data_IF_735424792239
#
_entry.id   IF_735424792239
#
_cell.length_a   1.000
_cell.length_b   1.000
_cell.length_c   1.000
_cell.angle_alpha   90.00
_cell.angle_beta   90.00
_cell.angle_gamma   90.00
#
_symmetry.space_group_name_H-M   'P 1'
#
loop_
_entity.id
_entity.type
_entity.pdbx_description
1 polymer ?
#
# COMPACT_ATOMS: atom_id res chain seq x y z
N UNK A 1 -14.37 -21.77 18.13
CA UNK A 1 -13.76 -19.84 18.58
C UNK A 1 -12.78 -19.76 17.61
N UNK A 2 -13.33 -18.67 17.11
CA UNK A 2 -11.77 -17.91 16.11
C UNK A 2 -11.62 -17.01 17.00
N UNK A 3 -9.89 -17.20 17.67
CA UNK A 3 -9.33 -16.89 18.52
C UNK A 3 -8.77 -15.24 17.59
N UNK A 4 -9.24 -14.11 18.50
CA UNK A 4 -9.04 -12.82 17.40
C UNK A 4 -7.30 -12.82 17.85
N UNK A 5 -6.67 -12.15 16.47
CA UNK A 5 -5.45 -12.28 16.42
C UNK A 5 -5.86 -10.54 16.39
N UNK A 6 -5.70 -10.24 17.42
CA UNK A 6 -5.63 -8.70 17.88
C UNK A 6 -4.27 -8.67 16.90
N UNK A 7 -4.24 -8.05 15.47
CA UNK A 7 -3.00 -7.42 14.73
C UNK A 7 -2.29 -6.56 15.26
N UNK A 8 -1.47 -5.97 16.28
CA UNK A 8 -1.06 -4.95 16.84
C UNK A 8 -0.80 -3.94 15.53
N UNK A 9 -0.68 -2.93 15.94
CA UNK A 9 -0.67 -1.78 14.53
C UNK A 9 0.22 -1.11 15.55
N UNK A 10 1.56 -1.31 15.03
CA UNK A 10 2.68 -0.57 15.72
C UNK A 10 3.66 0.22 14.55
N UNK A 11 3.09 -0.51 13.28
CA UNK A 11 4.20 0.05 12.17
C UNK A 11 3.32 1.44 11.68
N UNK A 12 3.84 2.74 11.43
CA UNK A 12 2.93 3.58 10.81
C UNK A 12 3.45 3.25 9.17
N UNK A 13 2.57 4.45 8.51
CA UNK A 13 2.46 3.94 7.02
C UNK A 13 3.77 4.52 6.50
N UNK A 14 5.01 5.31 7.00
CA UNK A 14 6.12 5.20 6.63
C UNK A 14 6.95 4.43 7.18
N UNK A 15 6.76 3.47 7.80
CA UNK A 15 7.46 1.84 8.43
C UNK A 15 7.39 0.97 7.11
N UNK A 16 6.07 1.18 6.76
CA UNK A 16 5.75 0.05 4.99
C UNK A 16 6.39 0.81 4.23
N UNK A 17 6.33 1.88 4.38
CA UNK A 17 7.66 2.30 2.67
C UNK A 17 9.01 2.21 3.03
N UNK A 18 9.01 2.35 4.15
CA UNK A 18 10.90 1.90 4.58
C UNK A 18 10.90 0.51 4.20
N UNK A 19 10.19 -0.75 4.42
CA UNK A 19 10.35 -1.80 4.38
C UNK A 19 10.73 -1.99 2.83
N UNK A 20 9.45 -1.11 1.84
CA UNK A 20 9.80 -1.66 0.46
C UNK A 20 11.09 -1.23 -0.30
N UNK A 21 11.40 -0.19 0.48
CA UNK A 21 12.53 0.49 0.25
C UNK A 21 14.02 -0.20 0.37
N UNK A 22 14.21 -0.72 1.35
CA UNK A 22 14.79 -1.93 1.27
C UNK A 22 15.58 -3.00 0.66
N UNK A 23 14.08 -3.02 -0.25
CA UNK A 23 14.09 -4.12 -1.21
C UNK A 23 14.79 -3.60 -2.11
N UNK A 24 14.54 -2.81 -3.28
CA UNK A 24 15.78 -1.51 -3.83
C UNK A 24 15.17 -0.16 -4.00
N UNK A 25 15.89 0.70 -4.27
CA UNK A 25 15.45 1.79 -5.00
C UNK A 25 13.96 2.24 -5.72
N UNK A 26 13.90 3.05 -5.30
CA UNK A 26 12.43 3.36 -6.09
C UNK A 26 11.55 4.88 -6.35
N UNK A 27 10.64 5.01 -7.20
CA UNK A 27 10.44 6.29 -7.10
C UNK A 27 8.92 6.33 -6.50
N UNK A 28 8.90 7.65 -5.77
CA UNK A 28 7.06 8.37 -5.18
C UNK A 28 6.72 7.49 -5.71
N UNK A 29 6.17 7.13 -7.10
CA UNK A 29 4.97 6.94 -7.53
C UNK A 29 4.93 5.28 -6.76
N UNK A 30 5.77 4.64 -7.39
CA UNK A 30 5.95 3.22 -7.21
C UNK A 30 5.93 2.94 -5.73
N UNK A 31 6.21 3.62 -4.96
CA UNK A 31 6.19 3.77 -3.38
C UNK A 31 4.61 3.12 -3.11
N UNK A 32 4.07 4.69 -3.23
CA UNK A 32 2.83 4.83 -2.85
C UNK A 32 1.78 3.80 -3.45
N UNK A 33 2.14 3.06 -4.84
CA UNK A 33 1.31 2.00 -5.24
C UNK A 33 1.65 0.83 -4.76
N UNK A 34 3.10 0.07 -4.34
CA UNK A 34 2.93 -0.95 -3.09
C UNK A 34 2.39 -0.60 -2.15
N UNK A 35 2.64 0.63 -1.20
CA UNK A 35 2.21 1.28 0.24
C UNK A 35 0.55 0.58 0.57
N UNK A 36 -0.15 1.04 -0.69
CA UNK A 36 -1.48 0.79 -1.23
C UNK A 36 -2.02 -0.58 -1.12
N UNK A 37 -1.27 -1.36 -2.13
CA UNK A 37 -1.52 -2.97 -2.24
C UNK A 37 -1.38 -3.35 -0.71
N UNK A 38 -0.11 -3.01 0.01
CA UNK A 38 0.41 -3.76 1.18
C UNK A 38 -1.01 -3.38 2.30
N UNK A 39 -1.80 -2.02 2.53
CA UNK A 39 -2.79 -2.02 2.77
C UNK A 39 -4.32 -2.55 2.64
N UNK A 40 -4.48 -2.76 1.16
CA UNK A 40 -5.68 -3.66 0.66
C UNK A 40 -5.37 -5.09 1.33
N UNK A 41 -4.37 -5.70 1.13
CA UNK A 41 -4.02 -6.93 1.20
C UNK A 41 -4.02 -7.42 2.70
N UNK A 42 -3.96 -6.50 3.74
CA UNK A 42 -3.81 -6.76 5.01
C UNK A 42 -5.33 -6.66 5.46
N UNK A 43 -6.26 -5.93 5.00
CA UNK A 43 -7.38 -5.62 5.19
C UNK A 43 -8.33 -6.73 4.51
N UNK A 44 -8.16 -7.08 3.35
CA UNK A 44 -8.92 -8.33 3.13
C UNK A 44 -8.48 -9.51 3.55
N UNK A 45 -6.96 -10.16 4.03
CA UNK A 45 -6.78 -11.41 4.38
C UNK A 45 -6.63 -11.27 5.89
N UNK A 46 -5.99 -10.25 6.73
CA UNK A 46 -6.11 -10.51 7.87
C UNK A 46 -7.18 -9.38 8.63
N UNK A 47 -7.92 -8.40 8.44
CA UNK A 47 -9.29 -8.40 8.35
C UNK A 47 -8.92 -6.83 9.27
N UNK A 48 -7.52 -6.42 9.33
CA UNK A 48 -6.62 -5.39 9.98
C UNK A 48 -6.17 -4.54 9.22
N UNK A 49 -6.11 -2.89 9.33
CA UNK A 49 -4.93 -2.11 8.91
C UNK A 49 -3.36 -2.87 8.83
N UNK A 50 -2.74 -2.36 7.82
CA UNK A 50 -1.31 -3.24 7.92
C UNK A 50 -0.44 -1.99 9.14
N UNK A 51 -1.33 -0.86 9.15
CA UNK A 51 -0.41 0.14 9.89
C UNK A 51 -0.97 1.58 10.12
N UNK A 52 -0.43 2.42 10.45
CA UNK A 52 -1.35 3.87 11.28
C UNK A 52 -1.15 4.64 10.12
N UNK A 53 -2.20 5.94 9.78
CA UNK A 53 -2.35 6.22 8.79
C UNK A 53 -2.09 5.76 7.50
N UNK A 54 -3.22 4.75 7.38
CA UNK A 54 -3.18 4.16 6.31
C UNK A 54 -4.63 4.46 5.10
N UNK A 55 -5.05 5.49 5.70
CA UNK A 55 -5.86 6.30 4.22
C UNK A 55 -5.50 6.64 2.84
N UNK A 56 -5.98 6.17 2.04
CA UNK A 56 -5.38 6.13 0.40
C UNK A 56 -6.79 7.28 -0.32
N UNK A 57 -6.37 8.24 -1.09
CA UNK A 57 -7.27 9.24 -1.80
C UNK A 57 -6.97 8.18 -3.01
N UNK A 58 -8.03 8.69 -3.59
CA UNK A 58 -8.31 8.39 -5.14
C UNK A 58 -7.75 9.12 -6.55
N UNK A 59 -6.38 9.88 -6.62
CA UNK A 59 -6.11 10.17 -7.05
C UNK A 59 -5.78 10.38 -8.74
N UNK A 60 -5.57 11.23 -9.42
CA UNK A 60 -5.33 11.08 -11.20
C UNK A 60 -4.57 9.67 -11.01
N UNK A 61 -3.21 9.75 -10.96
CA UNK A 61 -2.21 8.64 -11.14
C UNK A 61 -2.43 7.47 -9.84
N UNK A 62 -3.65 7.04 -9.47
CA UNK A 62 -3.91 6.26 -8.79
C UNK A 62 -3.92 6.62 -7.20
N UNK A 63 -3.61 5.32 -6.10
CA UNK A 63 -3.94 5.79 -4.84
C UNK A 63 -2.79 6.48 -4.47
N UNK A 64 -3.38 7.35 -3.64
CA UNK A 64 -2.13 8.60 -2.79
C UNK A 64 -2.55 8.52 -1.34
N UNK A 65 -0.90 8.51 -0.10
CA UNK A 65 -1.20 8.19 1.20
C UNK A 65 -0.57 9.97 1.24
N UNK A 66 -1.83 10.99 1.87
CA UNK A 66 -1.02 12.30 1.90
C UNK A 66 -0.01 12.50 2.96
N UNK A 67 0.46 11.41 3.50
CA UNK A 67 1.87 11.18 4.79
C UNK A 67 3.10 11.13 3.78
N UNK A 68 2.57 10.33 2.88
CA UNK A 68 3.89 9.38 2.21
C UNK A 68 4.11 10.87 0.91
N UNK A 69 2.78 11.42 0.58
CA UNK A 69 2.77 12.29 -0.33
C UNK A 69 3.55 13.74 0.40
N UNK A 70 3.69 13.84 1.02
CA UNK A 70 4.13 15.03 2.02
C UNK A 70 5.68 14.59 2.66
N UNK A 71 6.01 13.85 2.74
CA UNK A 71 7.52 13.39 2.60
C UNK A 71 8.18 13.21 1.46
N UNK A 72 7.47 12.27 0.32
CA UNK A 72 8.64 12.36 -0.45
C UNK A 72 8.48 13.40 -2.27
N UNK A 73 7.06 14.15 -2.08
CA UNK A 73 7.22 15.38 -3.13
C UNK A 73 8.23 15.39 -4.10
N UNK A 74 9.34 15.98 -3.04
CA UNK A 74 10.63 16.95 -3.40
C UNK A 74 11.16 15.97 -4.28
N UNK A 75 11.51 14.68 -4.01
CA UNK A 75 11.96 13.74 -5.06
C UNK A 75 11.29 13.71 -6.39
N UNK A 76 10.23 14.67 -6.92
CA UNK A 76 9.84 14.24 -8.09
C UNK A 76 9.88 12.87 -8.61
N UNK A 77 10.40 13.01 -9.98
CA UNK A 77 10.87 11.22 -10.19
C UNK A 77 11.71 10.55 -9.99
N UNK A 78 12.93 11.38 -9.06
CA UNK A 78 14.25 10.64 -8.30
C UNK A 78 13.51 8.98 -7.91
N UNK A 79 14.73 8.30 -7.53
CA UNK A 79 14.54 6.86 -6.89
C UNK A 79 15.27 7.46 -5.70
N UNK A 80 14.24 7.32 -4.41
CA UNK A 80 14.64 7.59 -3.44
C UNK A 80 15.48 6.11 -3.06
N UNK A 81 16.45 6.83 -2.18
CA UNK A 81 16.95 5.77 -1.41
C UNK A 81 16.92 5.49 -0.11
N UNK A 82 16.89 4.51 0.67
CA UNK A 82 16.63 4.16 2.35
C UNK A 82 17.87 4.14 2.63
N UNK A 83 18.93 4.97 3.41
CA UNK A 83 19.99 4.52 4.02
C UNK A 83 19.79 4.20 5.50
N UNK A 84 19.96 2.50 5.65
CA UNK A 84 19.55 1.95 7.41
C UNK A 84 20.49 0.93 7.84
N UNK A 85 20.70 1.40 9.26
CA UNK A 85 21.96 0.63 9.59
C UNK A 85 21.22 -0.77 9.54
N UNK A 86 22.00 -2.06 10.67
CA UNK A 86 21.02 -2.92 10.49
C UNK A 86 20.55 -3.00 11.89
N UNK A 87 20.80 -2.47 13.17
CA UNK A 87 20.30 -1.94 14.26
C UNK A 87 18.43 -1.25 14.10
N UNK A 88 19.10 -0.47 12.94
CA UNK A 88 17.23 0.18 12.71
C UNK A 88 16.65 -0.52 11.25
N UNK A 89 17.01 -1.51 10.77
CA UNK A 89 16.41 -2.68 9.89
C UNK A 89 15.94 -3.50 10.99
N UNK A 90 16.30 -4.15 11.96
CA UNK A 90 15.68 -4.51 13.01
C UNK A 90 14.54 -4.01 13.77
N UNK A 91 14.92 -2.98 14.01
CA UNK A 91 14.00 -1.85 14.78
C UNK A 91 12.82 -2.21 13.31
N UNK A 92 12.84 -1.65 12.50
CA UNK A 92 11.87 -1.58 11.65
C UNK A 92 10.75 -3.12 11.43
N UNK A 93 11.55 -3.92 11.32
CA UNK A 93 11.27 -5.29 11.58
C UNK A 93 10.13 -5.67 12.52
N UNK A 94 10.54 -5.57 13.56
CA UNK A 94 10.12 -5.66 15.03
C UNK A 94 8.66 -4.87 15.17
N UNK A 95 8.32 -4.02 14.46
CA UNK A 95 6.88 -3.02 14.51
C UNK A 95 6.21 -4.25 13.46
N UNK A 96 6.63 -5.06 13.09
CA UNK A 96 5.39 -5.96 12.10
C UNK A 96 5.63 -7.38 13.09
N UNK A 97 3.92 -7.65 12.77
CA UNK A 97 3.84 -9.21 13.25
C UNK A 97 4.20 -10.06 12.20
N UNK A 98 4.30 -11.05 12.57
CA UNK A 98 4.70 -12.33 11.60
C UNK A 98 3.37 -12.28 10.03
N UNK A 99 2.74 -12.20 10.96
CA UNK A 99 1.14 -12.11 9.45
C UNK A 99 1.66 -10.80 8.85
N UNK A 100 1.79 -9.75 8.90
CA UNK A 100 1.92 -8.73 8.35
C UNK A 100 3.17 -8.54 7.47
N UNK A 101 4.07 -9.27 8.19
CA UNK A 101 5.47 -9.33 7.62
C UNK A 101 5.34 -10.26 5.97
N UNK A 102 4.21 -11.32 6.23
CA UNK A 102 4.07 -12.47 5.21
C UNK A 102 2.72 -11.49 4.10
N UNK A 103 2.43 -10.76 4.99
CA UNK A 103 1.39 -9.69 3.62
C UNK A 103 2.73 -8.66 2.55
N UNK A 104 3.25 -8.34 3.85
CA UNK A 104 4.56 -7.33 3.10
C UNK A 104 5.37 -8.36 1.70
N UNK A 105 5.78 -9.19 1.78
CA UNK A 105 6.69 -10.22 1.44
C UNK A 105 5.61 -10.88 0.11
N UNK A 106 4.61 -10.69 0.49
CA UNK A 106 3.21 -11.23 -1.05
C UNK A 106 3.19 -10.40 -1.46
N UNK A 107 2.65 -8.99 -1.35
CA UNK A 107 2.68 -7.67 -2.14
C UNK A 107 4.13 -7.49 -2.84
N UNK A 108 5.47 -7.62 -2.06
CA UNK A 108 6.87 -7.45 -2.76
C UNK A 108 7.04 -8.76 -3.98
N UNK A 109 6.55 -9.99 -3.77
CA UNK A 109 6.70 -10.63 -4.75
C UNK A 109 5.38 -10.55 -6.15
N UNK A 110 4.17 -10.42 -5.73
CA UNK A 110 3.72 -10.23 -6.90
C UNK A 110 3.54 -8.65 -7.49
N UNK A 111 3.91 -7.66 -6.58
CA UNK A 111 3.82 -6.23 -7.57
C UNK A 111 5.04 -5.79 -7.84
N UNK A 112 6.18 -6.07 -6.53
CA UNK A 112 7.24 -5.11 -6.56
C UNK A 112 8.00 -5.17 -8.23
N UNK A 113 8.42 -6.34 -9.05
CA UNK A 113 8.68 -6.25 -10.27
C UNK A 113 8.13 -5.31 -11.51
N UNK A 114 7.11 -5.01 -10.97
CA UNK A 114 6.06 -4.26 -12.16
C UNK A 114 6.86 -2.36 -11.92
N UNK A 115 6.45 -2.03 -12.80
CA UNK A 115 7.05 -0.15 -13.07
C UNK A 115 5.74 0.70 -12.56
N UNK A 116 5.95 1.70 -12.15
CA UNK A 116 5.27 2.46 -11.62
C UNK A 116 4.04 2.42 -12.02
N UNK A 117 4.00 2.89 -13.18
CA UNK A 117 3.21 3.10 -14.86
C UNK A 117 2.21 1.64 -14.58
N UNK A 118 3.08 0.75 -14.80
CA UNK A 118 2.34 -0.47 -14.73
C UNK A 118 1.23 -0.58 -13.31
N UNK A 119 1.99 -0.36 -12.36
CA UNK A 119 1.26 -0.43 -11.06
C UNK A 119 -0.32 0.69 -10.93
N UNK A 120 0.20 1.85 -11.75
CA UNK A 120 -0.54 2.54 -11.96
C UNK A 120 -1.82 2.28 -12.62
N UNK A 121 -1.70 1.75 -14.17
CA UNK A 121 -2.81 1.07 -14.61
C UNK A 121 -3.26 -0.10 -14.14
N UNK A 122 -2.73 -0.90 -13.33
CA UNK A 122 -3.38 -1.87 -12.42
C UNK A 122 -4.64 -1.29 -11.21
N UNK A 123 -4.35 -0.20 -10.79
CA UNK A 123 -5.15 0.28 -10.09
C UNK A 123 -6.42 1.15 -10.65
N UNK A 124 -6.02 1.66 -11.93
CA UNK A 124 -6.92 2.23 -12.01
C UNK A 124 -8.05 1.00 -13.52
N UNK A 125 -7.41 0.11 -13.14
CA UNK A 125 -8.76 -1.12 -13.49
C UNK A 125 -8.93 -1.70 -12.32
N UNK A 126 -9.09 -1.77 -10.93
CA UNK A 126 -10.07 -1.99 -10.47
C UNK A 126 -10.80 -1.07 -9.57
N UNK A 127 -11.93 -1.96 -9.07
CA UNK A 127 -12.72 -1.11 -8.37
C UNK A 127 -12.83 -0.16 -7.31
N UNK A 128 -12.04 -0.19 -6.33
CA UNK A 128 -11.55 0.30 -4.98
C UNK A 128 -11.27 1.95 -5.39
N UNK A 129 -10.35 2.28 -6.41
CA UNK A 129 -10.34 3.52 -6.79
C UNK A 129 -10.85 3.65 -7.56
N UNK A 130 -11.29 2.73 -8.77
CA UNK A 130 -12.55 3.70 -9.67
C UNK A 130 -14.06 4.00 -9.12
N UNK A 131 -14.67 3.67 -7.67
CA UNK A 131 -15.50 3.87 -7.75
C UNK A 131 -15.54 5.24 -6.61
N UNK A 132 -14.30 5.25 -6.34
CA UNK A 132 -14.77 6.76 -5.87
C UNK A 132 -13.72 8.22 -6.75
N UNK A 133 -13.48 7.79 -7.77
CA UNK A 133 -13.36 8.81 -8.75
C UNK A 133 -15.05 8.88 -9.64
N UNK A 134 -15.84 7.82 -9.49
CA UNK A 134 -17.45 8.06 -9.86
C UNK A 134 -17.14 8.15 -11.41
N UNK A 135 -17.97 9.12 -11.94
CA UNK A 135 -17.84 10.08 -13.32
C UNK A 135 -17.28 11.39 -13.36
N UNK A 136 -16.06 11.30 -12.98
CA UNK A 136 -15.29 12.58 -13.05
C UNK A 136 -14.48 12.47 -14.02
N UNK A 137 -13.67 13.45 -14.65
CA UNK A 137 -12.82 13.49 -15.83
C UNK A 137 -11.53 13.11 -15.18
N UNK A 138 -11.05 12.40 -16.17
CA UNK A 138 -10.07 11.75 -15.91
C UNK A 138 -8.89 12.02 -15.18
N UNK A 139 -8.48 13.52 -15.67
CA UNK A 139 -7.84 14.44 -15.04
C UNK A 139 -7.89 15.45 -14.05
N UNK A 140 -9.41 15.15 -14.09
CA UNK A 140 -10.30 16.24 -12.60
C UNK A 140 -9.75 15.72 -11.03
N UNK A 141 -9.44 16.42 -10.07
CA UNK A 141 -8.49 16.09 -8.78
C UNK A 141 -9.68 15.75 -7.72
N UNK A 142 -9.75 14.39 -7.44
CA UNK A 142 -10.52 13.53 -6.12
C UNK A 142 -9.41 13.48 -4.91
N UNK A 143 -9.83 13.57 -3.95
CA UNK A 143 -9.74 13.26 -2.58
C UNK A 143 -10.49 12.23 -1.81
N UNK A 144 -11.39 11.72 -2.42
CA UNK A 144 -11.78 10.75 -2.15
C UNK A 144 -11.41 9.74 -1.34
N UNK A 145 -11.48 9.52 0.27
CA UNK A 145 -11.01 7.80 0.26
C UNK A 145 -11.44 6.87 -0.27
N UNK A 146 -10.48 5.90 -0.65
CA UNK A 146 -10.66 4.84 -0.84
C UNK A 146 -11.34 3.44 0.25
N UNK A 147 -12.55 3.31 -0.29
CA UNK A 147 -13.22 2.59 0.66
C UNK A 147 -12.57 0.99 1.34
N UNK A 148 -12.25 0.86 2.61
CA UNK A 148 -11.57 -0.59 3.23
C UNK A 148 -12.62 -1.53 3.12
N UNK A 149 -14.33 -1.44 3.19
CA UNK A 149 -15.13 -2.03 2.53
C UNK A 149 -14.97 -2.82 0.95
N UNK A 150 -14.78 -1.97 0.08
CA UNK A 150 -14.95 -2.27 -1.64
C UNK A 150 -13.48 -3.25 -1.74
N UNK A 151 -12.00 -2.32 -1.23
CA UNK A 151 -11.32 -2.83 -1.10
C UNK A 151 -10.96 -4.49 -0.52
N UNK A 152 -11.82 -5.25 0.82
CA UNK A 152 -12.21 -6.46 1.17
C UNK A 152 -13.00 -6.93 -0.28
N UNK A 153 -13.87 -6.45 -0.55
CA UNK A 153 -15.05 -7.10 -1.46
C UNK A 153 -13.68 -7.23 -2.60
N UNK A 154 -13.11 -6.64 -3.31
CA UNK A 154 -12.64 -6.81 -4.51
C UNK A 154 -11.49 -7.62 -4.29
N UNK A 155 -10.76 -7.83 -3.45
CA UNK A 155 -9.51 -8.59 -3.64
C UNK A 155 -9.39 -9.67 -2.93
N UNK A 156 -11.38 -9.68 -2.00
CA UNK A 156 -11.03 -10.74 -1.51
C UNK A 156 -11.95 -11.69 -3.05
N UNK A 157 -12.27 -11.34 -3.87
CA UNK A 157 -12.54 -11.94 -4.64
C UNK A 157 -11.60 -12.64 -5.16
N UNK A 158 -10.78 -11.79 -5.84
CA UNK A 158 -9.74 -12.41 -6.61
C UNK A 158 -9.09 -13.32 -5.45
N UNK A 159 -8.38 -13.01 -4.47
CA UNK A 159 -8.24 -14.04 -3.33
C UNK A 159 -9.42 -15.61 -3.14
N UNK A 160 -10.45 -15.60 -3.59
CA UNK A 160 -10.99 -16.89 -3.62
C UNK A 160 -10.87 -17.51 -5.01
N UNK A 161 -10.94 -16.46 -6.21
CA UNK A 161 -10.73 -17.29 -7.18
C UNK A 161 -9.44 -18.45 -7.28
N UNK A 162 -8.55 -17.76 -6.28
CA UNK A 162 -6.99 -18.26 -6.52
C UNK A 162 -6.83 -19.45 -5.56
N UNK A 163 -7.81 -19.42 -4.79
CA UNK A 163 -7.95 -20.53 -4.13
C UNK A 163 -8.38 -21.69 -4.14
#
# INVERSE_FOLDING_TARGET
>A
MKLERVVSVNADITDVANWFLLKEDMSHKKIQKLCYYAEAWSETLLDAPICRNNEFQAWVHGPVNLKLWNLYEDYGWSLIHLQCTKPEEDSLFSKFSDSQLEILNSVWHSYGTYSADTLEAQTHSETPWQEQRGNLPMFASCSNVISVKTMKQYYGAIADEQS
#
